data_IF_647491189643
#
_entry.id   IF_647491189643
#
_cell.length_a   1.000
_cell.length_b   1.000
_cell.length_c   1.000
_cell.angle_alpha   90.00
_cell.angle_beta   90.00
_cell.angle_gamma   90.00
#
_symmetry.space_group_name_H-M   'P 1'
#
loop_
_entity.id
_entity.type
_entity.pdbx_description
1 polymer ?
2 non-polymer ?
3 non-polymer ?
4 non-polymer ?
5 non-polymer ?
6 non-polymer ?
7 water ?
#
# COMPACT_ATOMS: atom_id res chain seq x y z
N UNK A 2 5.75 19.74 -13.89
CA UNK A 2 4.90 20.32 -12.85
C UNK A 2 5.25 19.75 -11.47
N UNK A 3 4.88 20.48 -10.43
CA UNK A 3 5.28 20.09 -9.07
C UNK A 3 4.58 18.83 -8.57
N UNK A 4 5.34 17.99 -7.85
CA UNK A 4 4.80 16.77 -7.26
C UNK A 4 3.63 17.02 -6.32
N UNK A 5 2.52 16.31 -6.56
CA UNK A 5 1.37 16.35 -5.66
C UNK A 5 1.04 14.92 -5.23
N UNK A 6 0.61 14.76 -3.98
CA UNK A 6 0.15 13.45 -3.49
C UNK A 6 -1.32 13.50 -3.12
N UNK A 7 -2.08 12.55 -3.66
CA UNK A 7 -3.49 12.40 -3.33
C UNK A 7 -3.66 11.06 -2.65
N UNK A 8 -4.34 11.05 -1.51
CA UNK A 8 -4.63 9.78 -0.85
C UNK A 8 -6.01 9.26 -1.27
N UNK A 9 -6.03 8.05 -1.83
CA UNK A 9 -7.29 7.44 -2.24
C UNK A 9 -7.89 6.64 -1.08
N UNK A 10 -8.95 7.18 -0.48
CA UNK A 10 -9.59 6.55 0.67
C UNK A 10 -10.27 5.27 0.22
N UNK A 11 -9.85 4.12 0.76
CA UNK A 11 -10.37 2.85 0.29
C UNK A 11 -11.29 2.14 1.25
N UNK A 12 -11.91 2.89 2.16
CA UNK A 12 -12.83 2.29 3.11
C UNK A 12 -12.08 1.69 4.28
N UNK A 13 -12.66 0.68 4.91
CA UNK A 13 -12.07 0.15 6.14
C UNK A 13 -12.26 -1.34 6.33
N UNK A 14 -11.49 -1.88 7.29
CA UNK A 14 -11.56 -3.28 7.65
C UNK A 14 -11.48 -3.36 9.15
N UNK A 15 -11.77 -4.54 9.70
CA UNK A 15 -11.68 -4.77 11.13
C UNK A 15 -10.76 -5.95 11.41
N UNK A 16 -9.91 -5.79 12.43
CA UNK A 16 -9.12 -6.89 12.96
C UNK A 16 -9.21 -6.83 14.48
N UNK A 17 -8.68 -7.83 15.18
CA UNK A 17 -8.58 -7.71 16.62
C UNK A 17 -7.41 -6.82 16.98
N UNK A 18 -7.50 -6.14 18.12
CA UNK A 18 -6.38 -5.33 18.61
C UNK A 18 -5.09 -6.14 18.72
N UNK A 19 -5.20 -7.45 18.92
CA UNK A 19 -4.03 -8.33 18.97
C UNK A 19 -3.40 -8.55 17.60
N UNK A 20 -4.18 -8.40 16.54
CA UNK A 20 -3.64 -8.41 15.17
C UNK A 20 -2.85 -7.14 14.90
N UNK A 21 -3.42 -6.01 15.32
CA UNK A 21 -2.84 -4.69 15.08
C UNK A 21 -1.57 -4.50 15.91
N UNK A 22 -1.63 -4.86 17.18
CA UNK A 22 -0.48 -4.73 18.07
C UNK A 22 -0.05 -6.10 18.58
N UNK A 23 0.90 -6.71 17.86
CA UNK A 23 1.37 -8.06 18.12
C UNK A 23 1.62 -8.29 19.61
N UNK A 24 0.88 -9.26 20.18
CA UNK A 24 0.98 -9.66 21.59
C UNK A 24 0.55 -8.64 22.65
N UNK A 25 0.60 -7.35 22.32
CA UNK A 25 0.25 -6.28 23.27
C UNK A 25 -1.25 -5.99 23.28
N UNK A 26 -1.86 -5.96 22.10
CA UNK A 26 -3.27 -5.60 22.01
C UNK A 26 -3.50 -4.19 22.50
N UNK A 27 -4.55 -3.99 23.32
CA UNK A 27 -5.49 -4.95 23.91
C UNK A 27 -6.39 -5.59 22.86
N UNK A 28 -7.13 -6.62 23.24
CA UNK A 28 -7.99 -7.31 22.30
C UNK A 28 -9.26 -6.55 22.01
N UNK A 29 -10.12 -7.12 21.18
CA UNK A 29 -11.38 -6.49 20.81
C UNK A 29 -11.30 -5.99 19.39
N UNK A 30 -12.46 -5.80 18.76
CA UNK A 30 -12.52 -5.32 17.39
C UNK A 30 -11.96 -3.92 17.28
N UNK A 31 -11.15 -3.70 16.26
CA UNK A 31 -10.59 -2.39 15.93
C UNK A 31 -10.84 -2.18 14.45
N UNK A 32 -11.53 -1.10 14.08
CA UNK A 32 -11.70 -0.73 12.68
C UNK A 32 -10.60 0.21 12.21
N UNK A 33 -10.01 -0.07 11.04
CA UNK A 33 -8.89 0.70 10.52
C UNK A 33 -9.10 1.02 9.04
N UNK A 34 -8.57 2.16 8.59
CA UNK A 34 -8.73 2.56 7.19
C UNK A 34 -7.71 1.85 6.30
N UNK A 35 -8.01 1.80 5.00
CA UNK A 35 -7.10 1.30 3.98
C UNK A 35 -7.05 2.36 2.92
N UNK A 36 -5.84 2.74 2.49
CA UNK A 36 -5.76 3.73 1.42
C UNK A 36 -4.63 3.43 0.45
N UNK A 37 -4.69 4.07 -0.71
CA UNK A 37 -3.65 3.99 -1.72
C UNK A 37 -3.08 5.39 -1.93
N UNK A 38 -1.89 5.48 -2.51
CA UNK A 38 -1.18 6.76 -2.61
C UNK A 38 -0.97 7.11 -4.07
N UNK A 39 -1.64 8.17 -4.54
CA UNK A 39 -1.47 8.59 -5.93
C UNK A 39 -0.51 9.77 -6.00
N UNK A 40 0.53 9.64 -6.83
CA UNK A 40 1.49 10.71 -7.00
C UNK A 40 1.35 11.30 -8.40
N UNK A 41 0.94 12.56 -8.48
CA UNK A 41 0.98 13.27 -9.76
C UNK A 41 2.33 13.92 -9.91
N UNK A 42 3.12 13.40 -10.85
CA UNK A 42 4.53 13.79 -10.96
C UNK A 42 4.80 14.23 -12.39
N UNK A 43 5.85 15.03 -12.57
CA UNK A 43 6.28 15.45 -13.90
C UNK A 43 6.48 14.24 -14.80
N UNK A 44 7.04 13.18 -14.23
CA UNK A 44 7.36 11.96 -14.96
C UNK A 44 6.17 11.01 -15.17
N UNK A 45 5.03 11.29 -14.55
CA UNK A 45 3.84 10.49 -14.79
C UNK A 45 2.94 10.44 -13.57
N UNK A 46 1.87 9.65 -13.66
CA UNK A 46 1.00 9.41 -12.50
C UNK A 46 1.33 8.03 -11.97
N UNK A 47 1.77 7.98 -10.71
CA UNK A 47 2.22 6.74 -10.10
C UNK A 47 1.24 6.42 -9.00
N UNK A 48 0.75 5.18 -8.97
CA UNK A 48 -0.17 4.75 -7.92
C UNK A 48 0.52 3.72 -7.06
N UNK A 49 0.69 4.00 -5.78
CA UNK A 49 1.32 3.07 -4.86
C UNK A 49 0.22 2.37 -4.06
N UNK A 50 0.09 1.07 -4.30
CA UNK A 50 -0.96 0.23 -3.74
C UNK A 50 -2.33 0.52 -4.32
N UNK A 51 -3.24 -0.45 -4.20
CA UNK A 51 -4.57 -0.35 -4.82
C UNK A 51 -5.70 -0.84 -3.91
N UNK A 52 -5.46 -0.83 -2.60
CA UNK A 52 -6.51 -1.12 -1.63
C UNK A 52 -7.02 -2.55 -1.67
N UNK A 53 -8.20 -2.80 -1.10
CA UNK A 53 -8.76 -4.14 -1.15
C UNK A 53 -9.96 -4.25 -2.09
N UNK A 54 -10.20 -5.47 -2.57
CA UNK A 54 -11.40 -5.73 -3.36
C UNK A 54 -12.54 -6.13 -2.44
N UNK A 55 -13.65 -5.42 -2.47
CA UNK A 55 -14.73 -5.69 -1.53
C UNK A 55 -15.28 -7.12 -1.66
N UNK A 56 -15.51 -7.59 -2.88
CA UNK A 56 -16.08 -8.94 -3.02
C UNK A 56 -15.08 -9.98 -2.54
N UNK A 57 -13.78 -9.73 -2.75
CA UNK A 57 -12.79 -10.67 -2.27
C UNK A 57 -12.86 -10.80 -0.75
N UNK A 58 -12.91 -9.67 -0.06
CA UNK A 58 -12.89 -9.71 1.40
C UNK A 58 -14.18 -10.37 1.91
N UNK A 59 -15.32 -10.04 1.28
CA UNK A 59 -16.58 -10.61 1.73
C UNK A 59 -16.66 -12.12 1.51
N UNK A 60 -15.96 -12.61 0.48
CA UNK A 60 -15.93 -14.05 0.20
C UNK A 60 -14.89 -14.80 1.04
N UNK A 61 -13.70 -14.23 1.16
CA UNK A 61 -12.59 -14.94 1.81
C UNK A 61 -12.35 -14.52 3.28
N UNK A 62 -12.58 -13.24 3.58
CA UNK A 62 -12.34 -12.74 4.94
C UNK A 62 -13.52 -11.94 5.51
N UNK A 63 -14.74 -12.53 5.53
CA UNK A 63 -15.92 -11.73 5.91
C UNK A 63 -15.86 -11.22 7.35
N UNK A 64 -15.05 -11.88 8.18
CA UNK A 64 -14.85 -11.49 9.58
C UNK A 64 -14.13 -10.14 9.73
N UNK A 65 -13.58 -9.63 8.62
CA UNK A 65 -12.94 -8.32 8.62
C UNK A 65 -13.94 -7.21 8.32
N UNK A 66 -15.19 -7.60 8.16
CA UNK A 66 -16.33 -6.66 8.08
C UNK A 66 -16.05 -5.42 7.23
N UNK A 67 -15.70 -5.63 5.95
CA UNK A 67 -15.32 -4.49 5.11
C UNK A 67 -16.45 -3.46 4.96
N UNK A 68 -16.09 -2.17 5.06
CA UNK A 68 -17.00 -1.10 4.67
C UNK A 68 -16.30 -0.30 3.58
N UNK A 69 -16.95 -0.22 2.42
CA UNK A 69 -16.35 0.47 1.29
C UNK A 69 -17.47 0.92 0.35
N UNK A 70 -17.67 2.24 0.26
CA UNK A 70 -18.71 2.82 -0.59
C UNK A 70 -18.19 2.93 -2.02
N UNK A 71 -19.06 3.29 -2.96
CA UNK A 71 -18.66 3.26 -4.37
C UNK A 71 -17.53 4.24 -4.72
N UNK A 72 -17.37 5.29 -3.92
CA UNK A 72 -16.29 6.25 -4.16
C UNK A 72 -15.00 5.81 -3.48
N UNK A 73 -15.05 4.63 -2.85
CA UNK A 73 -13.87 4.10 -2.15
C UNK A 73 -13.25 2.88 -2.84
N UNK A 74 -13.81 2.51 -4.00
CA UNK A 74 -13.10 1.58 -4.88
C UNK A 74 -12.02 2.40 -5.54
N UNK A 75 -11.05 1.75 -6.18
CA UNK A 75 -10.05 2.50 -6.91
C UNK A 75 -10.67 3.29 -8.07
N UNK A 76 -11.53 2.67 -8.89
CA UNK A 76 -12.10 3.53 -9.93
C UNK A 76 -12.93 4.68 -9.34
N UNK A 77 -13.65 4.41 -8.25
CA UNK A 77 -14.46 5.43 -7.60
C UNK A 77 -13.63 6.57 -7.03
N UNK A 78 -12.53 6.23 -6.38
CA UNK A 78 -11.65 7.24 -5.80
C UNK A 78 -10.96 8.06 -6.88
N UNK A 79 -10.57 7.41 -7.98
CA UNK A 79 -9.95 8.13 -9.09
C UNK A 79 -10.98 9.08 -9.70
N UNK A 80 -12.24 8.63 -9.72
CA UNK A 80 -13.32 9.43 -10.29
C UNK A 80 -13.51 10.76 -9.59
N UNK A 81 -13.28 10.79 -8.28
CA UNK A 81 -13.38 12.01 -7.48
C UNK A 81 -12.41 13.07 -7.98
N UNK A 82 -11.33 12.62 -8.63
CA UNK A 82 -10.28 13.52 -9.12
C UNK A 82 -10.43 13.72 -10.62
N UNK A 83 -11.53 13.26 -11.19
CA UNK A 83 -11.70 13.36 -12.63
C UNK A 83 -10.78 12.44 -13.40
N UNK A 84 -10.33 11.36 -12.76
CA UNK A 84 -9.44 10.41 -13.40
C UNK A 84 -10.07 9.02 -13.57
N UNK A 85 -9.42 8.18 -14.36
CA UNK A 85 -9.82 6.80 -14.58
C UNK A 85 -8.55 5.97 -14.47
N UNK A 86 -8.68 4.65 -14.28
CA UNK A 86 -7.47 3.81 -14.19
C UNK A 86 -6.50 3.98 -15.36
N UNK A 87 -7.03 4.23 -16.55
CA UNK A 87 -6.20 4.37 -17.75
C UNK A 87 -5.23 5.57 -17.61
N UNK A 88 -5.57 6.50 -16.73
CA UNK A 88 -4.73 7.68 -16.49
C UNK A 88 -3.47 7.40 -15.67
N UNK A 89 -3.41 6.25 -15.03
CA UNK A 89 -2.26 5.90 -14.19
C UNK A 89 -1.22 5.24 -15.08
N UNK A 90 0.04 5.67 -14.99
CA UNK A 90 1.10 5.17 -15.83
C UNK A 90 1.86 4.01 -15.21
N UNK A 91 1.97 4.03 -13.88
CA UNK A 91 2.77 3.06 -13.15
C UNK A 91 2.04 2.69 -11.87
N UNK A 92 1.91 1.39 -11.61
CA UNK A 92 1.40 0.89 -10.33
C UNK A 92 2.54 0.24 -9.59
N UNK A 93 2.73 0.62 -8.32
CA UNK A 93 3.76 0.03 -7.46
C UNK A 93 3.04 -0.64 -6.31
N UNK A 94 3.41 -1.86 -5.95
CA UNK A 94 2.82 -2.47 -4.77
C UNK A 94 3.86 -2.62 -3.67
N UNK A 95 3.51 -2.15 -2.47
CA UNK A 95 4.37 -2.25 -1.29
C UNK A 95 4.60 -3.72 -0.98
N UNK A 96 3.55 -4.51 -1.20
CA UNK A 96 3.55 -5.96 -1.00
C UNK A 96 2.20 -6.51 -1.48
N UNK A 97 2.06 -7.83 -1.53
CA UNK A 97 0.84 -8.39 -2.11
C UNK A 97 -0.13 -9.01 -1.10
N UNK A 98 -0.18 -8.46 0.11
CA UNK A 98 -1.33 -8.77 0.96
C UNK A 98 -2.54 -8.17 0.28
N UNK A 99 -3.69 -8.79 0.48
CA UNK A 99 -4.88 -8.48 -0.30
C UNK A 99 -5.32 -7.01 -0.22
N UNK A 100 -5.02 -6.35 0.89
CA UNK A 100 -5.50 -4.99 1.11
C UNK A 100 -4.61 -3.94 0.46
N UNK A 101 -3.61 -4.38 -0.31
CA UNK A 101 -2.73 -3.48 -1.04
C UNK A 101 -2.67 -3.75 -2.54
N UNK A 102 -3.41 -4.77 -3.00
CA UNK A 102 -3.31 -5.14 -4.42
C UNK A 102 -4.65 -5.53 -5.04
N UNK A 103 -5.73 -5.27 -4.32
CA UNK A 103 -7.05 -5.66 -4.76
C UNK A 103 -7.58 -4.92 -5.97
N UNK A 104 -6.96 -3.79 -6.30
CA UNK A 104 -7.40 -3.00 -7.45
C UNK A 104 -6.46 -3.06 -8.64
N UNK A 105 -5.37 -3.82 -8.54
CA UNK A 105 -4.42 -3.95 -9.65
C UNK A 105 -5.05 -4.39 -10.96
N UNK A 106 -6.09 -5.23 -10.84
CA UNK A 106 -6.80 -5.77 -11.99
C UNK A 106 -7.27 -4.68 -12.97
N UNK A 107 -7.43 -3.46 -12.47
CA UNK A 107 -7.92 -2.36 -13.31
C UNK A 107 -6.84 -1.66 -14.13
N UNK A 108 -5.60 -2.13 -14.01
CA UNK A 108 -4.48 -1.41 -14.62
C UNK A 108 -3.64 -2.29 -15.57
N UNK A 109 -4.30 -3.00 -16.51
CA UNK A 109 -3.49 -3.88 -17.38
C UNK A 109 -2.51 -3.10 -18.24
N UNK A 110 -2.84 -1.84 -18.54
CA UNK A 110 -2.03 -0.97 -19.38
C UNK A 110 -0.77 -0.44 -18.66
N UNK A 111 -0.81 -0.41 -17.33
CA UNK A 111 0.24 0.26 -16.56
C UNK A 111 1.53 -0.56 -16.45
N UNK A 112 2.67 0.10 -16.26
CA UNK A 112 3.87 -0.60 -15.82
C UNK A 112 3.63 -1.02 -14.38
N UNK A 113 4.03 -2.24 -14.01
CA UNK A 113 3.86 -2.69 -12.62
C UNK A 113 5.24 -2.92 -12.01
N UNK A 114 5.41 -2.47 -10.76
CA UNK A 114 6.68 -2.59 -10.03
C UNK A 114 6.42 -3.14 -8.62
N UNK A 115 7.29 -4.01 -8.15
CA UNK A 115 7.20 -4.51 -6.77
C UNK A 115 8.57 -5.05 -6.41
N UNK A 116 8.77 -5.41 -5.14
CA UNK A 116 10.02 -6.05 -4.76
C UNK A 116 10.15 -7.39 -5.49
N UNK A 117 11.39 -7.74 -5.88
CA UNK A 117 11.65 -8.94 -6.68
C UNK A 117 11.11 -10.20 -6.00
N UNK A 118 11.08 -10.21 -4.68
CA UNK A 118 10.69 -11.41 -3.96
C UNK A 118 9.18 -11.55 -3.81
N UNK A 119 8.42 -10.50 -4.09
CA UNK A 119 6.99 -10.51 -3.72
C UNK A 119 6.14 -11.38 -4.63
N UNK A 120 6.37 -11.36 -5.95
CA UNK A 120 5.60 -12.25 -6.81
C UNK A 120 5.85 -13.74 -6.48
N UNK A 121 7.12 -14.15 -6.34
CA UNK A 121 7.36 -15.53 -5.91
C UNK A 121 6.72 -15.86 -4.56
N UNK A 122 6.66 -14.89 -3.66
CA UNK A 122 6.04 -15.16 -2.36
C UNK A 122 4.54 -15.41 -2.49
N UNK A 123 3.89 -14.65 -3.37
CA UNK A 123 2.47 -14.82 -3.60
C UNK A 123 2.20 -16.17 -4.25
N UNK A 124 3.12 -16.62 -5.08
CA UNK A 124 2.97 -17.92 -5.74
C UNK A 124 3.11 -19.06 -4.72
N UNK A 125 4.04 -18.90 -3.78
CA UNK A 125 4.32 -19.95 -2.80
C UNK A 125 4.62 -19.36 -1.42
N UNK A 126 3.58 -18.95 -0.70
CA UNK A 126 3.80 -18.27 0.58
C UNK A 126 4.05 -19.26 1.71
N UNK A 127 4.56 -18.76 2.83
CA UNK A 127 4.62 -19.57 4.04
C UNK A 127 3.19 -19.97 4.41
N UNK A 128 3.02 -21.14 5.07
CA UNK A 128 1.66 -21.60 5.36
C UNK A 128 0.84 -20.59 6.15
N UNK A 129 1.50 -19.81 6.99
CA UNK A 129 0.82 -18.82 7.81
C UNK A 129 0.56 -17.51 7.06
N UNK A 130 0.98 -17.46 5.79
CA UNK A 130 0.76 -16.28 4.95
C UNK A 130 -0.38 -16.42 3.92
N UNK A 131 -1.01 -17.57 3.85
CA UNK A 131 -1.99 -17.83 2.76
C UNK A 131 -3.14 -16.83 2.71
N UNK A 132 -3.61 -16.40 3.88
CA UNK A 132 -4.76 -15.50 3.97
C UNK A 132 -4.37 -14.04 3.66
N UNK A 133 -3.15 -13.66 4.02
CA UNK A 133 -2.65 -12.36 3.64
C UNK A 133 -2.50 -12.29 2.14
N UNK A 134 -1.82 -13.28 1.56
CA UNK A 134 -1.72 -13.36 0.10
C UNK A 134 -2.90 -14.12 -0.54
N UNK A 135 -4.13 -13.66 -0.31
CA UNK A 135 -5.29 -14.44 -0.74
C UNK A 135 -5.98 -13.94 -2.00
N UNK A 136 -5.64 -12.73 -2.43
CA UNK A 136 -6.18 -12.17 -3.66
C UNK A 136 -5.08 -12.18 -4.70
N UNK A 137 -5.18 -13.10 -5.67
CA UNK A 137 -4.14 -13.21 -6.69
C UNK A 137 -4.61 -12.62 -8.01
N UNK A 138 -5.65 -11.78 -7.97
CA UNK A 138 -6.15 -11.17 -9.21
C UNK A 138 -5.15 -10.16 -9.81
N UNK A 139 -4.08 -9.86 -9.07
CA UNK A 139 -3.08 -8.90 -9.56
C UNK A 139 -2.07 -9.56 -10.49
N UNK A 140 -2.09 -10.90 -10.55
CA UNK A 140 -1.06 -11.62 -11.31
C UNK A 140 -1.59 -12.93 -11.89
N UNK A 141 -1.60 -13.06 -13.21
CA UNK A 141 -2.06 -14.31 -13.83
C UNK A 141 -1.17 -15.47 -13.36
N UNK A 142 0.13 -15.22 -13.31
CA UNK A 142 1.11 -16.21 -12.86
C UNK A 142 0.85 -16.69 -11.44
N UNK A 143 0.66 -15.76 -10.52
CA UNK A 143 0.42 -16.14 -9.13
C UNK A 143 -0.93 -16.81 -8.95
N UNK A 144 -1.93 -16.36 -9.70
CA UNK A 144 -3.24 -16.98 -9.64
C UNK A 144 -3.15 -18.44 -10.07
N UNK A 145 -2.44 -18.68 -11.17
CA UNK A 145 -2.25 -20.03 -11.68
C UNK A 145 -1.54 -20.91 -10.65
N UNK A 146 -0.48 -20.39 -10.05
CA UNK A 146 0.27 -21.14 -9.05
C UNK A 146 -0.55 -21.48 -7.82
N UNK A 147 -1.53 -20.63 -7.49
CA UNK A 147 -2.28 -20.81 -6.25
C UNK A 147 -3.63 -21.48 -6.49
N UNK A 148 -3.91 -21.87 -7.74
CA UNK A 148 -5.19 -22.47 -8.06
C UNK A 148 -6.34 -21.48 -8.00
N UNK A 149 -6.04 -20.21 -8.25
CA UNK A 149 -7.02 -19.15 -8.06
C UNK A 149 -7.33 -18.38 -9.35
N UNK A 150 -7.26 -19.04 -10.51
CA UNK A 150 -7.49 -18.34 -11.77
C UNK A 150 -8.92 -17.82 -11.88
N UNK A 151 -9.84 -18.39 -11.11
CA UNK A 151 -11.22 -17.91 -11.07
C UNK A 151 -11.29 -16.47 -10.56
N UNK A 152 -10.28 -16.04 -9.83
CA UNK A 152 -10.22 -14.66 -9.33
C UNK A 152 -9.91 -13.63 -10.40
N UNK A 153 -9.38 -14.08 -11.53
CA UNK A 153 -8.89 -13.15 -12.55
C UNK A 153 -10.00 -12.41 -13.29
N UNK A 154 -9.86 -11.09 -13.36
CA UNK A 154 -10.73 -10.27 -14.15
C UNK A 154 -10.57 -10.67 -15.62
N UNK A 155 -11.66 -10.63 -16.37
CA UNK A 155 -11.57 -10.93 -17.79
C UNK A 155 -10.58 -9.99 -18.48
N UNK A 156 -9.70 -10.56 -19.29
CA UNK A 156 -8.75 -9.78 -20.05
C UNK A 156 -7.39 -9.73 -19.41
N UNK A 157 -7.29 -10.26 -18.17
CA UNK A 157 -6.00 -10.32 -17.48
C UNK A 157 -5.15 -11.44 -18.04
N UNK A 158 -3.92 -11.11 -18.42
CA UNK A 158 -3.00 -12.10 -18.95
C UNK A 158 -1.66 -12.02 -18.24
N UNK A 159 -0.80 -13.00 -18.46
CA UNK A 159 0.56 -12.90 -17.96
C UNK A 159 1.25 -11.67 -18.52
N UNK A 160 0.98 -11.40 -19.79
CA UNK A 160 1.56 -10.25 -20.48
C UNK A 160 1.26 -8.92 -19.76
N UNK A 161 0.00 -8.73 -19.37
CA UNK A 161 -0.40 -7.47 -18.76
C UNK A 161 -0.46 -7.49 -17.24
N UNK A 162 0.10 -8.53 -16.63
CA UNK A 162 0.19 -8.57 -15.17
C UNK A 162 1.58 -9.01 -14.74
N UNK A 163 2.57 -8.66 -15.56
CA UNK A 163 3.97 -8.93 -15.26
C UNK A 163 4.61 -7.74 -14.53
N UNK A 164 5.36 -8.02 -13.47
CA UNK A 164 6.00 -6.96 -12.68
C UNK A 164 7.46 -6.82 -12.99
N UNK A 165 7.93 -5.59 -12.90
CA UNK A 165 9.36 -5.34 -12.86
C UNK A 165 9.77 -5.46 -11.40
N UNK A 166 10.65 -6.41 -11.08
CA UNK A 166 11.11 -6.60 -9.71
C UNK A 166 12.29 -5.71 -9.36
N UNK A 167 12.24 -5.11 -8.18
CA UNK A 167 13.31 -4.25 -7.69
C UNK A 167 13.84 -4.74 -6.33
N UNK A 168 14.91 -4.12 -5.83
CA UNK A 168 15.49 -4.51 -4.55
C UNK A 168 16.29 -3.33 -4.00
N UNK A 169 16.32 -3.22 -2.67
CA UNK A 169 17.01 -2.13 -1.97
C UNK A 169 16.25 -0.83 -2.00
N UNK A 170 16.89 0.25 -1.58
CA UNK A 170 16.27 1.56 -1.66
C UNK A 170 16.45 2.11 -3.07
N UNK A 171 15.35 2.44 -3.74
CA UNK A 171 15.44 2.86 -5.13
C UNK A 171 14.53 4.03 -5.49
N UNK A 172 15.00 4.86 -6.42
CA UNK A 172 14.24 6.00 -6.88
C UNK A 172 13.24 5.59 -7.94
N UNK A 173 11.96 5.85 -7.67
CA UNK A 173 10.90 5.57 -8.62
C UNK A 173 10.87 6.71 -9.65
N UNK A 174 11.12 7.92 -9.15
CA UNK A 174 11.05 9.14 -9.95
C UNK A 174 11.82 10.18 -9.14
N UNK A 175 12.00 11.37 -9.68
CA UNK A 175 12.70 12.41 -8.94
C UNK A 175 11.98 12.68 -7.62
N UNK A 176 12.72 12.53 -6.52
CA UNK A 176 12.19 12.83 -5.20
C UNK A 176 11.14 11.84 -4.72
N UNK A 177 11.07 10.68 -5.38
CA UNK A 177 10.18 9.61 -4.91
C UNK A 177 11.02 8.35 -4.70
N UNK A 178 11.16 7.94 -3.45
CA UNK A 178 12.03 6.84 -3.13
C UNK A 178 11.25 5.71 -2.47
N UNK A 179 11.45 4.51 -2.99
CA UNK A 179 10.93 3.30 -2.38
C UNK A 179 11.92 2.81 -1.33
N UNK A 180 11.47 2.73 -0.08
CA UNK A 180 12.34 2.40 1.05
C UNK A 180 12.14 0.94 1.47
N UNK A 181 13.17 0.11 1.32
CA UNK A 181 13.02 -1.30 1.66
C UNK A 181 12.82 -1.45 3.16
N UNK A 182 11.67 -2.02 3.54
CA UNK A 182 11.33 -2.20 4.94
C UNK A 182 10.75 -3.60 5.19
N UNK A 183 11.55 -4.64 4.96
CA UNK A 183 11.05 -6.00 5.02
C UNK A 183 10.80 -6.48 6.45
N UNK A 184 10.09 -7.59 6.61
CA UNK A 184 9.76 -8.13 7.93
C UNK A 184 8.26 -8.43 8.06
N UNK A 185 7.46 -7.40 7.82
CA UNK A 185 6.02 -7.59 7.74
C UNK A 185 5.76 -8.56 6.59
N UNK A 186 6.47 -8.35 5.49
CA UNK A 186 6.48 -9.31 4.39
C UNK A 186 7.89 -9.31 3.85
N UNK A 187 8.19 -10.29 3.00
CA UNK A 187 9.55 -10.56 2.57
C UNK A 187 10.14 -9.41 1.76
N UNK A 188 9.29 -8.69 1.04
CA UNK A 188 9.76 -7.60 0.19
C UNK A 188 8.99 -6.31 0.40
N UNK A 189 8.53 -6.09 1.63
CA UNK A 189 7.74 -4.91 1.92
C UNK A 189 8.48 -3.59 1.70
N UNK A 190 7.82 -2.67 0.98
CA UNK A 190 8.34 -1.32 0.75
C UNK A 190 7.53 -0.21 1.43
N UNK A 191 8.23 0.73 2.06
CA UNK A 191 7.66 2.01 2.46
C UNK A 191 7.99 3.06 1.38
N UNK A 192 7.47 4.27 1.54
CA UNK A 192 7.56 5.28 0.48
C UNK A 192 7.93 6.64 1.03
N UNK A 193 8.91 7.27 0.41
CA UNK A 193 9.32 8.62 0.80
C UNK A 193 9.06 9.56 -0.37
N UNK A 194 8.24 10.59 -0.15
CA UNK A 194 7.95 11.56 -1.19
C UNK A 194 8.50 12.92 -0.80
N UNK A 195 9.37 13.46 -1.66
CA UNK A 195 9.92 14.79 -1.44
C UNK A 195 9.22 15.80 -2.34
N UNK A 196 9.08 17.01 -1.82
CA UNK A 196 8.37 18.09 -2.51
C UNK A 196 9.29 19.29 -2.72
N UNK A 197 8.92 20.18 -3.66
CA UNK A 197 9.72 21.39 -3.86
C UNK A 197 9.62 22.41 -2.71
N UNK A 198 8.53 22.40 -1.94
CA UNK A 198 8.30 23.46 -0.95
C UNK A 198 7.54 23.07 0.31
N UNK A 199 7.56 21.79 0.65
CA UNK A 199 7.05 21.36 1.95
C UNK A 199 7.92 20.18 2.34
N UNK A 200 7.80 19.68 3.57
CA UNK A 200 8.73 18.65 4.01
C UNK A 200 8.34 17.30 3.43
N UNK A 201 9.32 16.37 3.34
CA UNK A 201 8.99 15.04 2.82
C UNK A 201 7.90 14.35 3.62
N UNK A 202 7.22 13.40 2.98
CA UNK A 202 6.33 12.50 3.70
C UNK A 202 6.88 11.09 3.57
N UNK A 203 7.02 10.41 4.70
CA UNK A 203 7.39 9.01 4.72
C UNK A 203 6.15 8.19 5.01
N UNK A 204 5.61 7.55 3.98
CA UNK A 204 4.50 6.63 4.17
C UNK A 204 5.06 5.28 4.64
N UNK A 205 4.77 4.93 5.89
CA UNK A 205 5.28 3.71 6.47
C UNK A 205 4.68 2.47 5.81
N UNK A 206 3.45 2.63 5.31
CA UNK A 206 2.65 1.50 4.83
C UNK A 206 2.67 0.43 5.93
N UNK A 207 2.81 -0.86 5.62
CA UNK A 207 2.61 -1.84 6.69
C UNK A 207 3.83 -2.09 7.57
N UNK A 208 4.90 -1.34 7.37
CA UNK A 208 6.06 -1.43 8.27
C UNK A 208 5.68 -0.87 9.65
N UNK A 209 4.65 -0.03 9.66
CA UNK A 209 4.08 0.50 10.91
C UNK A 209 2.61 0.89 10.70
N UNK A 210 1.69 0.10 11.24
CA UNK A 210 0.25 0.36 11.07
C UNK A 210 -0.19 1.68 11.66
N UNK A 211 0.35 2.01 12.82
CA UNK A 211 -0.09 3.20 13.54
C UNK A 211 1.10 3.90 14.16
N UNK A 212 0.87 5.13 14.58
CA UNK A 212 1.89 5.94 15.24
C UNK A 212 2.36 5.21 16.48
N UNK A 213 1.40 4.68 17.23
CA UNK A 213 1.71 3.93 18.45
C UNK A 213 2.60 2.73 18.14
N UNK A 214 2.38 2.09 17.00
CA UNK A 214 3.19 0.94 16.58
C UNK A 214 4.67 1.32 16.50
N UNK A 215 4.94 2.45 15.86
CA UNK A 215 6.30 2.93 15.71
C UNK A 215 6.89 3.32 17.08
N UNK A 216 6.13 4.07 17.86
CA UNK A 216 6.60 4.60 19.15
C UNK A 216 7.03 3.50 20.11
N UNK A 217 6.37 2.35 20.02
CA UNK A 217 6.61 1.25 20.95
C UNK A 217 7.38 0.08 20.34
N UNK A 218 7.71 0.19 19.05
CA UNK A 218 8.30 -0.92 18.28
C UNK A 218 7.43 -2.17 18.37
N UNK A 219 6.13 -1.97 18.47
CA UNK A 219 5.21 -3.09 18.50
C UNK A 219 4.58 -3.22 17.11
N UNK A 220 5.10 -4.15 16.32
CA UNK A 220 4.62 -4.31 14.94
C UNK A 220 3.29 -5.05 14.89
N UNK A 221 2.77 -5.25 13.69
CA UNK A 221 1.55 -6.03 13.50
C UNK A 221 1.85 -7.51 13.71
N UNK A 222 0.82 -8.27 14.06
CA UNK A 222 0.97 -9.71 14.28
C UNK A 222 1.20 -10.44 12.96
N UNK A 223 0.74 -9.85 11.87
CA UNK A 223 1.05 -10.39 10.56
C UNK A 223 2.46 -9.98 10.18
N UNK A 224 3.34 -10.98 10.09
CA UNK A 224 4.71 -10.74 9.67
C UNK A 224 5.33 -12.06 9.29
N UNK A 225 6.43 -12.01 8.54
CA UNK A 225 7.22 -13.20 8.26
C UNK A 225 8.51 -13.25 9.09
N UNK A 226 9.02 -12.07 9.47
CA UNK A 226 10.27 -12.00 10.25
C UNK A 226 10.19 -10.80 11.19
N UNK A 227 9.86 -11.05 12.47
CA UNK A 227 9.64 -9.91 13.37
C UNK A 227 10.93 -9.25 13.78
N UNK A 228 12.09 -9.91 13.60
CA UNK A 228 13.38 -9.27 13.88
C UNK A 228 13.64 -8.21 12.79
N UNK A 229 13.51 -8.64 11.54
CA UNK A 229 13.52 -7.70 10.41
C UNK A 229 12.47 -6.60 10.59
N UNK A 230 11.30 -6.98 11.10
CA UNK A 230 10.20 -6.03 11.28
C UNK A 230 10.59 -4.89 12.21
N UNK A 231 11.24 -5.22 13.33
CA UNK A 231 11.70 -4.19 14.25
C UNK A 231 12.82 -3.34 13.64
N UNK A 232 13.76 -3.99 12.98
CA UNK A 232 14.85 -3.26 12.35
C UNK A 232 14.36 -2.30 11.27
N UNK A 233 13.29 -2.67 10.57
CA UNK A 233 12.70 -1.80 9.56
C UNK A 233 11.99 -0.60 10.21
N UNK A 234 11.37 -0.82 11.36
CA UNK A 234 10.81 0.30 12.12
C UNK A 234 11.90 1.31 12.51
N UNK A 235 13.05 0.80 12.97
CA UNK A 235 14.19 1.68 13.32
C UNK A 235 14.71 2.44 12.12
N UNK A 236 14.79 1.75 10.98
CA UNK A 236 15.20 2.38 9.74
C UNK A 236 14.25 3.52 9.36
N UNK A 237 12.95 3.29 9.58
CA UNK A 237 11.94 4.30 9.31
C UNK A 237 12.02 5.47 10.28
N UNK A 238 12.22 5.17 11.57
CA UNK A 238 12.37 6.22 12.58
C UNK A 238 13.51 7.15 12.18
N UNK A 239 14.66 6.55 11.88
CA UNK A 239 15.85 7.30 11.54
C UNK A 239 15.72 8.10 10.26
N UNK A 240 15.19 7.46 9.21
CA UNK A 240 15.09 8.09 7.91
C UNK A 240 14.21 9.32 7.99
N UNK A 241 13.16 9.25 8.81
CA UNK A 241 12.27 10.38 8.99
C UNK A 241 12.99 11.52 9.73
N UNK A 242 13.70 11.17 10.81
CA UNK A 242 14.53 12.14 11.54
C UNK A 242 15.52 12.82 10.61
N UNK A 243 16.32 12.00 9.94
CA UNK A 243 17.38 12.47 9.04
C UNK A 243 16.87 13.35 7.90
N UNK A 244 15.59 13.18 7.55
CA UNK A 244 15.02 13.88 6.42
C UNK A 244 14.06 14.98 6.86
N UNK A 245 13.76 15.02 8.15
CA UNK A 245 12.77 15.94 8.66
C UNK A 245 11.41 15.62 8.07
N UNK A 246 11.27 14.38 7.61
CA UNK A 246 10.04 13.94 6.97
C UNK A 246 8.91 13.78 7.97
N UNK A 247 7.69 13.96 7.48
CA UNK A 247 6.47 13.77 8.24
C UNK A 247 5.97 12.33 8.00
N UNK A 248 5.60 11.66 9.08
CA UNK A 248 5.24 10.23 9.02
C UNK A 248 3.74 10.03 8.81
N UNK A 249 3.37 9.20 7.85
CA UNK A 249 1.98 8.87 7.67
C UNK A 249 1.79 7.36 7.66
N UNK A 250 0.81 6.89 8.44
CA UNK A 250 0.68 5.47 8.72
C UNK A 250 -0.47 4.82 7.94
N UNK A 251 -0.40 3.50 7.77
CA UNK A 251 -1.30 2.79 6.86
C UNK A 251 -2.69 2.52 7.42
N UNK A 252 -2.74 2.13 8.69
CA UNK A 252 -3.98 1.59 9.26
C UNK A 252 -4.23 2.19 10.64
N UNK A 253 -4.33 3.52 10.68
CA UNK A 253 -4.43 4.28 11.93
C UNK A 253 -5.62 5.22 11.77
N UNK A 254 -6.76 4.84 12.35
CA UNK A 254 -8.01 5.57 12.12
C UNK A 254 -7.95 6.99 12.66
N UNK A 255 -7.52 7.13 13.91
CA UNK A 255 -7.36 8.44 14.55
C UNK A 255 -6.52 9.41 13.72
N UNK A 256 -5.34 8.95 13.28
CA UNK A 256 -4.50 9.77 12.42
C UNK A 256 -5.11 9.97 11.02
N UNK A 257 -5.71 8.91 10.47
CA UNK A 257 -6.30 8.99 9.13
C UNK A 257 -7.36 10.09 9.02
N UNK A 258 -8.06 10.35 10.14
CA UNK A 258 -9.09 11.37 10.12
C UNK A 258 -8.52 12.78 10.00
N UNK A 259 -7.22 12.89 10.20
CA UNK A 259 -6.53 14.17 10.04
C UNK A 259 -5.86 14.29 8.66
N UNK A 260 -5.80 13.17 7.93
CA UNK A 260 -5.16 13.13 6.61
C UNK A 260 -6.08 13.68 5.51
N UNK A 261 -5.48 14.36 4.53
CA UNK A 261 -6.21 14.81 3.35
C UNK A 261 -6.52 13.63 2.45
N UNK A 262 -7.79 13.48 2.08
CA UNK A 262 -8.20 12.46 1.12
C UNK A 262 -9.09 13.11 0.06
N UNK A 263 -9.43 12.36 -0.97
CA UNK A 263 -10.30 12.89 -2.00
C UNK A 263 -9.64 14.03 -2.75
N UNK A 264 -10.37 15.13 -2.94
CA UNK A 264 -9.83 16.25 -3.72
C UNK A 264 -8.79 17.08 -2.97
N UNK A 265 -8.65 16.85 -1.66
CA UNK A 265 -7.61 17.51 -0.90
C UNK A 265 -6.29 16.78 -1.17
N UNK A 266 -5.18 17.50 -1.19
CA UNK A 266 -3.88 16.90 -1.51
C UNK A 266 -2.69 17.54 -0.79
N UNK A 267 -1.53 16.88 -0.90
CA UNK A 267 -0.28 17.40 -0.36
C UNK A 267 0.60 17.90 -1.50
N UNK A 268 1.24 19.05 -1.30
CA UNK A 268 2.09 19.62 -2.33
C UNK A 268 1.51 20.87 -2.98
N UNK A 269 0.90 21.71 -2.17
CA UNK A 269 0.32 22.97 -2.63
C UNK A 269 1.39 23.97 -3.02
N UNK A 270 1.05 24.86 -3.96
CA UNK A 270 1.89 26.02 -4.24
C UNK A 270 1.74 26.99 -3.06
N UNK A 271 2.77 27.78 -2.78
CA UNK A 271 2.84 28.54 -1.53
C UNK A 271 2.36 30.01 -1.61
N UNK A 272 2.18 30.50 -2.83
CA UNK A 272 1.83 31.92 -3.09
C UNK A 272 2.79 32.90 -2.44
N UNK A 273 4.00 32.46 -2.10
CA UNK A 273 5.00 33.37 -1.56
C UNK A 273 5.54 34.29 -2.67
N UNK A 274 5.66 33.74 -3.87
CA UNK A 274 6.22 34.46 -5.02
C UNK A 274 6.01 33.63 -6.29
#
# INVERSE_FOLDING_TARGET
>A
MSDTKVYLLDGGSLVLDGYHVFWNRGPGGEVRFPVYSILIEHAEGRFLIDTGYDYDHVMKVLPFEKPIQEKHQTIPGALGLLGLEPRDIDVVVNSHFHFDHCGGNKYFPHAKKICHRSEVPQACNPQPFEHLGYSDLSFSAEAAEARGATAQLLEGTTRANSTFEGIDGDVDLARGVKLISTPGHSIGHYSLLVEFPRRKPILFTIDAAYTQKSLETLCQAAFHIDPVAGVNSMRKVKKLAEDHGAELMYSHDMDNFKTYRTGTQFYGHHHHHH
#
